data_IF_787327971854
#
_entry.id   IF_787327971854
#
_cell.length_a   1.000
_cell.length_b   1.000
_cell.length_c   1.000
_cell.angle_alpha   90.00
_cell.angle_beta   90.00
_cell.angle_gamma   90.00
#
_symmetry.space_group_name_H-M   'P 1'
#
loop_
_entity.id
_entity.type
_entity.pdbx_description
1 polymer ?
#
# COMPACT_ATOMS: atom_id res chain seq x y z
N UNK A 1 2.70 0.37 21.04
CA UNK A 1 3.70 -0.02 19.61
C UNK A 1 3.05 0.56 18.55
N UNK A 2 3.75 1.64 17.83
CA UNK A 2 3.35 2.32 16.79
C UNK A 2 2.71 0.88 15.66
N UNK A 3 1.74 1.05 15.04
CA UNK A 3 1.40 -0.13 14.15
C UNK A 3 2.74 0.19 12.95
N UNK A 4 2.92 -0.50 12.66
CA UNK A 4 3.76 -0.92 11.72
C UNK A 4 3.69 -0.45 10.32
N UNK A 5 3.71 1.03 9.96
CA UNK A 5 3.24 1.19 8.81
C UNK A 5 4.60 0.61 7.37
N UNK A 6 4.38 -0.05 7.25
CA UNK A 6 4.89 -0.52 5.56
C UNK A 6 4.61 0.53 4.20
N UNK A 7 5.77 1.46 3.88
CA UNK A 7 5.18 2.07 3.32
C UNK A 7 6.25 1.66 1.79
N UNK A 8 5.98 0.88 0.61
CA UNK A 8 6.37 0.84 -0.45
C UNK A 8 6.31 1.82 -1.93
N UNK A 9 6.84 2.21 -2.72
CA UNK A 9 7.09 3.04 -3.70
C UNK A 9 6.45 1.82 -4.72
N UNK A 10 5.03 2.61 -5.53
CA UNK A 10 4.42 2.26 -6.64
C UNK A 10 4.19 2.68 -7.38
N UNK A 11 4.83 3.16 -8.85
CA UNK A 11 4.82 3.78 -9.47
C UNK A 11 3.67 4.80 -9.89
N UNK A 12 3.86 5.76 -10.60
CA UNK A 12 3.10 7.09 -10.90
C UNK A 12 1.62 6.96 -12.14
N UNK A 13 0.83 5.46 -11.63
CA UNK A 13 -0.19 4.86 -12.23
C UNK A 13 -1.12 5.70 -11.66
N UNK A 14 -2.33 6.49 -12.20
CA UNK A 14 -4.06 6.94 -12.17
C UNK A 14 -4.39 5.70 -11.68
N UNK A 15 -4.89 6.16 -10.39
CA UNK A 15 -5.86 4.75 -9.32
C UNK A 15 -6.81 4.27 -10.73
N UNK A 16 -7.45 5.22 -11.47
CA UNK A 16 -8.98 4.88 -12.05
C UNK A 16 -8.55 4.15 -13.41
N UNK A 17 -7.27 4.35 -14.00
CA UNK A 17 -6.62 3.91 -14.78
C UNK A 17 -6.58 2.03 -14.53
N UNK A 18 -6.91 1.92 -13.50
CA UNK A 18 -6.02 0.12 -13.70
C UNK A 18 -4.71 0.11 -12.36
N UNK A 19 -4.78 1.52 -11.77
CA UNK A 19 -3.61 1.92 -11.07
C UNK A 19 -3.84 1.19 -9.57
N UNK A 20 -4.99 0.59 -9.21
CA UNK A 20 -5.52 0.38 -8.12
C UNK A 20 -4.75 -1.17 -8.25
N UNK A 21 -5.11 -1.81 -9.22
CA UNK A 21 -4.60 -3.15 -9.02
C UNK A 21 -3.17 -3.34 -9.16
N UNK A 22 -2.56 -2.60 -9.64
CA UNK A 22 -1.25 -2.54 -10.38
C UNK A 22 -0.29 -2.10 -8.78
N UNK A 23 -0.85 -1.10 -8.32
CA UNK A 23 -0.42 -0.95 -7.28
C UNK A 23 -0.39 -1.74 -5.74
N UNK A 24 -1.22 -3.11 -5.87
CA UNK A 24 -1.77 -3.59 -5.05
C UNK A 24 -0.48 -4.48 -5.04
N UNK A 25 -0.59 -4.94 -6.40
CA UNK A 25 0.92 -6.33 -6.63
C UNK A 25 1.80 -6.11 -6.61
N UNK A 26 2.32 -4.13 -7.14
CA UNK A 26 3.51 -3.82 -6.84
C UNK A 26 4.13 -3.87 -5.35
N UNK A 27 3.35 -3.58 -4.39
CA UNK A 27 3.25 -3.33 -3.05
C UNK A 27 3.73 -4.96 -2.74
N UNK A 28 3.28 -5.97 -3.01
CA UNK A 28 2.62 -7.45 -2.32
C UNK A 28 4.22 -8.17 -2.73
N UNK A 29 4.64 -7.97 -4.32
CA UNK A 29 5.97 -7.73 -4.88
C UNK A 29 7.05 -7.70 -4.31
N UNK A 30 7.32 -6.05 -3.42
CA UNK A 30 8.44 -5.38 -3.40
C UNK A 30 8.10 -5.80 -1.51
N UNK A 31 7.13 -5.80 -0.90
CA UNK A 31 7.14 -6.77 0.42
C UNK A 31 7.89 -7.54 0.38
N UNK A 32 7.69 -9.02 -0.21
CA UNK A 32 8.00 -10.50 -0.54
C UNK A 32 9.69 -10.04 -0.85
N UNK A 33 9.82 -9.48 -1.81
CA UNK A 33 11.58 -8.78 -1.84
C UNK A 33 12.13 -8.48 -1.08
N UNK A 34 11.69 -8.01 -0.13
CA UNK A 34 12.25 -7.20 1.30
C UNK A 34 12.21 -8.03 2.06
N UNK A 35 11.64 -9.82 1.56
CA UNK A 35 11.99 -10.54 2.68
C UNK A 35 10.41 -11.08 3.83
N UNK A 36 9.51 -10.00 3.54
CA UNK A 36 8.42 -10.25 4.17
C UNK A 36 7.64 -11.43 3.82
N UNK A 37 6.94 -12.18 5.40
CA UNK A 37 5.94 -13.44 4.31
C UNK A 37 4.62 -12.99 4.26
N UNK A 38 4.02 -12.86 3.20
CA UNK A 38 3.21 -11.89 2.62
C UNK A 38 1.51 -13.47 1.88
N UNK A 39 0.84 -13.36 2.51
CA UNK A 39 -0.06 -14.19 2.18
C UNK A 39 -1.23 -12.86 1.73
N UNK A 40 -1.88 -13.61 0.53
CA UNK A 40 -3.15 -12.63 0.12
C UNK A 40 -4.38 -12.70 0.55
N UNK A 41 -5.24 -12.75 1.46
CA UNK A 41 -6.39 -13.10 2.03
C UNK A 41 -6.88 -12.12 2.42
N UNK A 42 -8.61 -11.35 1.62
CA UNK A 42 -8.94 -12.21 0.41
C UNK A 42 -8.29 -11.50 -0.82
N UNK A 43 -6.77 -10.56 -0.01
CA UNK A 43 -6.03 -9.96 -1.58
C UNK A 43 -7.12 -8.46 -1.96
N UNK A 44 -6.60 -8.72 -3.51
CA UNK A 44 -7.24 -7.38 -3.95
C UNK A 44 -8.39 -7.46 -4.01
N UNK A 45 -8.87 -5.74 -3.60
CA UNK A 45 -10.41 -5.25 -3.62
C UNK A 45 -10.38 -4.07 -4.10
N UNK A 46 -11.30 -4.18 -5.31
CA UNK A 46 -11.50 -2.79 -5.99
C UNK A 46 -11.96 -2.08 -5.09
N UNK A 47 -10.87 -0.54 -4.63
CA UNK A 47 -12.03 0.58 -3.97
C UNK A 47 -13.23 1.22 -4.36
N UNK A 48 -13.87 0.97 -3.20
CA UNK A 48 -15.01 1.63 -3.01
C UNK A 48 -15.63 3.54 -2.57
N UNK A 49 -16.30 3.70 -3.09
CA UNK A 49 -16.84 5.09 -3.03
C UNK A 49 -15.35 6.43 -2.62
N UNK A 50 -14.53 6.17 -4.17
CA UNK A 50 -13.54 7.17 -3.61
C UNK A 50 -12.50 6.64 -2.47
N UNK A 51 -12.31 5.49 -1.67
CA UNK A 51 -11.80 5.31 -0.86
C UNK A 51 -10.40 4.42 -1.36
N UNK A 52 -9.05 4.83 -0.50
CA UNK A 52 -8.05 3.83 -0.73
C UNK A 52 -7.69 2.90 -0.90
N UNK A 53 -8.52 1.69 0.19
CA UNK A 53 -8.23 0.61 0.40
C UNK A 53 -8.74 -0.06 -1.33
N UNK A 54 -7.47 -0.94 -1.38
CA UNK A 54 -7.21 -1.63 -2.41
C UNK A 54 -6.95 -3.03 -1.62
N UNK A 55 -6.97 -3.53 -0.79
CA UNK A 55 -6.79 -5.08 -0.43
C UNK A 55 -6.36 -6.08 1.19
N UNK A 56 -6.58 -6.84 0.83
CA UNK A 56 -6.07 -7.54 2.52
C UNK A 56 -4.89 -7.72 2.36
N UNK A 57 -4.20 -8.87 3.51
CA UNK A 57 -2.76 -9.17 3.35
C UNK A 57 -2.27 -9.76 5.18
N UNK A 58 -2.11 -11.26 5.19
CA UNK A 58 -1.23 -11.69 6.25
C UNK A 58 -0.12 -11.34 6.24
N UNK A 59 0.47 -10.53 7.17
CA UNK A 59 2.31 -10.79 7.28
C UNK A 59 2.23 -11.26 8.66
N UNK A 60 2.84 -12.59 8.90
CA UNK A 60 3.36 -12.74 9.75
C UNK A 60 2.32 -13.75 11.16
N UNK A 61 1.01 -13.83 10.67
CA UNK A 61 -0.01 -13.99 11.33
C UNK A 61 -0.95 -12.97 11.70
N UNK A 62 -1.01 -11.65 10.97
CA UNK A 62 -1.08 -10.06 11.03
C UNK A 62 -2.15 -9.90 10.08
N UNK A 63 -2.76 -9.46 10.02
CA UNK A 63 -3.83 -8.71 9.06
C UNK A 63 -3.49 -7.32 8.84
N UNK A 64 -3.46 -6.95 7.78
CA UNK A 64 -2.79 -5.46 7.08
C UNK A 64 -4.01 -5.33 5.79
N UNK A 65 -4.17 -3.87 6.48
CA UNK A 65 -5.17 -3.64 5.23
C UNK A 65 -4.20 -2.72 4.28
N UNK A 66 -4.00 -2.89 2.80
CA UNK A 66 -3.26 -2.08 1.60
C UNK A 66 -4.28 -1.04 1.11
N UNK A 67 -3.61 0.10 0.85
CA UNK A 67 -4.17 1.26 0.45
C UNK A 67 -3.44 2.35 -0.39
N UNK A 68 -4.16 2.30 -1.60
CA UNK A 68 -3.62 3.10 -3.26
C UNK A 68 -4.28 5.00 -2.96
N UNK A 69 -3.35 5.77 -2.70
CA UNK A 69 -3.92 6.84 -2.81
C UNK A 69 -2.99 7.80 -2.85
N UNK A 70 -3.32 9.22 -2.73
CA UNK A 70 -2.92 10.71 -2.52
C UNK A 70 -2.01 10.26 -0.68
N UNK A 71 -0.92 10.54 -1.34
CA UNK A 71 0.20 10.63 0.34
C UNK A 71 1.29 11.67 0.05
N UNK A 72 1.09 12.69 0.96
CA UNK A 72 2.50 13.39 1.24
C UNK A 72 3.48 12.42 2.10
N UNK A 73 4.96 12.73 1.23
CA UNK A 73 5.84 11.85 1.38
C UNK A 73 7.15 12.73 1.37
N UNK A 74 7.96 12.95 1.94
CA UNK A 74 9.43 13.29 2.15
C UNK A 74 9.88 12.92 0.97
N UNK A 75 10.47 14.55 0.10
CA UNK A 75 11.29 13.98 -0.92
C UNK A 75 12.65 14.11 -0.04
N UNK A 76 13.37 12.93 -0.69
CA UNK A 76 15.00 12.93 0.11
C UNK A 76 15.77 13.53 -0.77
N UNK A 77 15.55 14.04 -1.86
CA UNK A 77 16.83 15.06 -2.61
C UNK A 77 16.61 16.46 -1.93
N UNK A 78 15.39 17.05 -1.72
CA UNK A 78 14.71 18.64 -1.58
C UNK A 78 14.75 18.89 0.08
N UNK A 79 13.92 17.82 0.62
CA UNK A 79 13.59 17.59 2.05
C UNK A 79 12.01 18.14 2.11
N UNK A 80 11.69 19.08 0.58
CA UNK A 80 10.30 19.06 0.46
C UNK A 80 9.47 18.56 0.43
N UNK A 81 8.26 18.94 1.02
CA UNK A 81 6.83 17.46 1.20
C UNK A 81 6.16 17.29 -0.28
N UNK A 82 6.19 16.22 -0.72
CA UNK A 82 5.61 16.22 -2.35
C UNK A 82 4.51 15.69 -2.14
N UNK A 83 3.62 16.11 -2.70
CA UNK A 83 2.26 15.40 -2.57
C UNK A 83 2.19 14.01 -3.98
N UNK A 84 2.09 12.62 -3.83
CA UNK A 84 2.20 11.84 -4.92
C UNK A 84 1.46 10.53 -4.61
N UNK A 85 1.27 9.82 -5.72
CA UNK A 85 0.59 8.83 -5.31
C UNK A 85 1.31 7.40 -4.78
N UNK A 86 1.02 6.74 -3.66
CA UNK A 86 1.58 5.73 -2.61
C UNK A 86 0.87 5.04 -2.56
N UNK A 87 1.56 3.54 -2.49
CA UNK A 87 0.63 2.23 -1.57
C UNK A 87 1.25 2.33 -0.34
N UNK A 88 0.70 2.00 0.71
CA UNK A 88 0.63 1.67 2.21
C UNK A 88 0.21 0.72 2.73
N UNK A 89 0.72 0.19 3.87
CA UNK A 89 -0.40 -1.32 4.80
C UNK A 89 -0.18 -0.67 6.15
N UNK A 90 -1.35 -0.82 6.86
CA UNK A 90 -1.90 -0.49 8.19
C UNK A 90 -2.31 -2.22 9.19
N UNK A 91 -2.08 -2.20 10.62
CA UNK A 91 -2.70 -3.33 11.00
C UNK A 91 -4.03 -2.92 10.95
N UNK A 92 -4.86 -4.21 10.41
CA UNK A 92 -6.71 -3.88 11.12
C UNK A 92 -6.06 -4.03 12.88
N UNK A 93 -6.71 -3.15 13.12
CA UNK A 93 -7.36 -3.16 14.63
C UNK A 93 -8.41 -4.11 14.92
N UNK A 94 -8.68 -5.01 16.21
CA UNK A 94 -9.42 -6.23 16.78
C UNK A 94 -10.32 -5.32 17.64
#
# INVERSE_FOLDING_TARGET
>A
MDPVQILIRVGDTDPDAGGNEVAYQEWVYLAREAGWDVVENPGFQEPRDGGTHVGLVEIEGLTYRIHYGLRARLDLSDGETVLGYAAWAEPVQR
#
